data_IF_334383731792
#
_entry.id   IF_334383731792
#
_cell.length_a   1.000
_cell.length_b   1.000
_cell.length_c   1.000
_cell.angle_alpha   90.00
_cell.angle_beta   90.00
_cell.angle_gamma   90.00
#
_symmetry.space_group_name_H-M   'P 1'
#
loop_
_entity.id
_entity.type
_entity.pdbx_description
1 polymer ?
#
# COMPACT_ATOMS: atom_id res chain seq x y z
N UNK A 1 3.04 -2.51 -21.72
CA UNK A 1 1.82 -3.04 -21.76
C UNK A 1 1.49 -4.50 -21.29
N UNK A 2 0.77 -4.36 -20.06
CA UNK A 2 0.14 -5.73 -19.25
C UNK A 2 -1.07 -5.74 -20.21
N UNK A 3 -1.23 -6.98 -20.79
CA UNK A 3 -2.23 -7.50 -21.75
C UNK A 3 -3.31 -7.89 -20.36
N UNK A 4 -4.00 -7.10 -19.51
CA UNK A 4 -4.82 -7.27 -18.55
C UNK A 4 -6.26 -7.39 -19.16
N UNK A 5 -7.04 -8.41 -18.71
CA UNK A 5 -8.46 -8.58 -18.77
C UNK A 5 -9.10 -7.42 -17.93
N UNK A 6 -10.50 -7.00 -17.82
CA UNK A 6 -10.69 -5.86 -17.20
C UNK A 6 -11.02 -6.59 -16.20
N UNK A 7 -11.28 -7.87 -15.45
CA UNK A 7 -10.94 -8.26 -14.35
C UNK A 7 -9.91 -7.97 -13.77
N UNK A 8 -8.28 -8.14 -14.33
CA UNK A 8 -7.51 -7.96 -13.55
C UNK A 8 -7.25 -6.87 -13.75
N UNK A 9 -7.87 -5.53 -14.42
CA UNK A 9 -7.82 -4.24 -14.15
C UNK A 9 -8.30 -3.33 -13.03
N UNK A 10 -9.25 -4.20 -12.83
CA UNK A 10 -10.50 -3.54 -11.67
C UNK A 10 -9.88 -4.27 -10.17
N UNK A 11 -9.68 -5.70 -9.97
CA UNK A 11 -9.06 -6.19 -9.18
C UNK A 11 -7.89 -5.34 -9.18
N UNK A 12 -6.87 -4.71 -9.96
CA UNK A 12 -5.66 -3.90 -9.32
C UNK A 12 -6.08 -2.42 -9.11
N UNK A 13 -7.04 -1.91 -9.73
CA UNK A 13 -7.73 -0.77 -9.37
C UNK A 13 -7.50 -0.61 -7.51
N UNK A 14 -8.62 -1.61 -7.72
CA UNK A 14 -9.22 -2.33 -5.91
C UNK A 14 -8.19 -2.02 -5.14
N UNK A 15 -7.07 -3.03 -5.63
CA UNK A 15 -5.47 -3.40 -4.59
C UNK A 15 -4.96 -1.99 -4.57
N UNK A 16 -4.87 -1.40 -5.47
CA UNK A 16 -4.44 0.04 -5.48
C UNK A 16 -4.71 0.88 -4.40
N UNK A 17 -6.48 0.98 -4.40
CA UNK A 17 -7.13 1.36 -3.34
C UNK A 17 -6.73 0.63 -1.51
N UNK A 18 -6.33 -0.36 -1.65
CA UNK A 18 -6.10 -0.59 -0.22
C UNK A 18 -4.99 -0.45 0.27
N UNK A 19 -3.98 -0.76 -0.80
CA UNK A 19 -2.40 -0.20 -0.44
C UNK A 19 -2.46 1.30 0.09
N UNK A 20 -2.97 1.95 -0.76
CA UNK A 20 -3.24 3.40 -0.14
C UNK A 20 -4.17 3.51 0.67
N UNK A 21 -4.87 2.75 1.37
CA UNK A 21 -5.30 3.01 2.75
C UNK A 21 -4.75 2.26 3.85
N UNK A 22 -4.54 1.42 3.76
CA UNK A 22 -3.25 0.78 4.65
C UNK A 22 -2.26 1.19 4.52
N UNK A 23 -1.65 2.67 3.69
CA UNK A 23 -0.19 3.28 3.95
C UNK A 23 -0.64 3.93 4.78
N UNK A 24 -1.86 4.94 4.51
CA UNK A 24 -2.12 5.81 5.70
C UNK A 24 -2.89 5.48 7.02
N UNK A 25 -3.38 4.30 6.92
CA UNK A 25 -3.89 3.57 8.27
C UNK A 25 -2.50 3.44 9.09
N UNK A 26 -1.04 2.75 8.89
CA UNK A 26 -0.43 2.43 9.48
C UNK A 26 0.77 3.38 9.83
N UNK A 27 0.94 4.82 8.84
CA UNK A 27 1.48 6.29 9.33
C UNK A 27 0.96 6.84 10.10
N UNK A 28 -0.26 6.60 10.51
CA UNK A 28 -1.43 7.03 11.71
C UNK A 28 -1.12 6.22 12.89
N UNK A 29 -0.90 5.11 12.54
CA UNK A 29 -0.57 4.12 13.46
C UNK A 29 0.38 4.42 14.36
N UNK A 30 1.56 4.51 13.57
CA UNK A 30 2.73 4.73 13.78
C UNK A 30 2.76 6.40 14.96
N UNK A 31 2.13 7.38 14.58
CA UNK A 31 1.88 8.53 15.19
C UNK A 31 1.14 8.65 16.74
N UNK A 32 0.21 7.55 16.91
CA UNK A 32 -0.17 7.12 18.05
C UNK A 32 0.47 6.64 19.04
N UNK A 33 1.14 5.65 18.26
CA UNK A 33 1.74 4.57 19.23
C UNK A 33 2.83 5.50 19.70
N UNK A 34 2.91 4.39 21.22
CA UNK A 34 3.97 5.58 22.18
C UNK A 34 5.56 4.75 22.34
N UNK A 35 5.33 2.97 22.22
CA UNK A 35 6.28 2.42 22.12
C UNK A 35 7.31 2.23 20.58
N UNK A 36 8.33 2.29 20.59
CA UNK A 36 9.25 2.72 19.49
C UNK A 36 9.50 1.64 18.95
N UNK A 37 9.40 0.20 18.90
CA UNK A 37 9.15 -0.61 18.25
C UNK A 37 8.20 -1.02 17.26
N UNK A 38 7.33 -0.52 17.88
CA UNK A 38 5.94 -0.56 17.43
C UNK A 38 5.65 0.29 16.27
N UNK A 39 6.47 1.26 16.52
CA UNK A 39 6.29 3.00 15.57
C UNK A 39 7.00 2.34 14.53
N UNK A 40 8.45 2.09 14.69
CA UNK A 40 9.44 1.25 13.81
C UNK A 40 8.44 -0.14 13.11
N UNK A 41 7.71 -0.60 13.54
CA UNK A 41 7.48 -1.46 12.73
C UNK A 41 5.84 -1.08 11.80
N UNK A 42 5.18 -0.19 12.56
CA UNK A 42 4.36 0.39 11.72
C UNK A 42 4.76 1.60 10.65
N UNK A 43 5.50 2.08 10.47
CA UNK A 43 6.86 2.63 9.59
C UNK A 43 7.16 1.84 8.66
N UNK A 44 7.47 0.77 8.65
CA UNK A 44 7.98 -0.33 7.93
C UNK A 44 6.97 -1.08 6.68
N UNK A 45 5.98 -1.08 7.95
CA UNK A 45 4.68 -1.34 6.95
C UNK A 45 3.97 -0.16 5.90
N UNK A 46 4.17 0.56 6.37
CA UNK A 46 3.78 1.59 5.95
C UNK A 46 4.49 1.94 4.35
N UNK A 47 5.86 1.91 4.54
CA UNK A 47 6.44 1.79 3.74
C UNK A 47 6.81 1.07 2.01
N UNK A 48 6.41 -0.59 2.97
CA UNK A 48 6.20 -1.72 2.22
C UNK A 48 4.93 -1.54 1.59
N UNK A 49 3.67 -1.11 2.38
CA UNK A 49 2.47 -0.79 1.66
C UNK A 49 2.33 0.04 0.10
N UNK A 50 3.10 1.08 0.79
CA UNK A 50 3.47 2.61 -0.69
C UNK A 50 4.47 1.93 -1.52
N UNK A 51 5.58 0.95 -1.35
CA UNK A 51 6.10 0.11 -2.51
C UNK A 51 5.43 -1.18 -3.50
N UNK A 52 4.39 -1.35 -2.56
CA UNK A 52 3.58 -2.47 -3.25
C UNK A 52 2.40 -1.36 -4.02
N UNK A 53 1.83 -0.24 -3.37
CA UNK A 53 1.73 0.18 -4.61
C UNK A 53 2.06 0.66 -5.86
N UNK A 54 3.40 1.52 -5.86
CA UNK A 54 4.22 1.73 -6.74
C UNK A 54 4.55 0.66 -8.08
N UNK A 55 4.56 -0.03 -7.64
CA UNK A 55 4.57 -1.83 -8.10
C UNK A 55 3.41 -2.13 -9.29
N UNK A 56 2.25 -2.08 -8.26
CA UNK A 56 1.05 -1.97 -9.14
C UNK A 56 0.95 -1.51 -10.06
N UNK A 57 0.89 0.20 -9.52
CA UNK A 57 1.19 1.24 -10.66
C UNK A 57 1.76 0.97 -11.84
N UNK A 58 2.85 0.27 -11.46
CA UNK A 58 4.06 0.31 -12.49
C UNK A 58 3.21 -0.82 -13.78
N UNK A 59 2.24 -1.56 -13.42
CA UNK A 59 1.87 -2.67 -14.18
C UNK A 59 0.41 -1.64 -15.14
N UNK A 60 -0.08 -0.95 -14.52
CA UNK A 60 -0.74 -0.10 -15.58
C UNK A 60 -0.43 1.06 -16.76
N UNK A 61 1.17 1.13 -16.07
CA UNK A 61 1.99 2.23 -17.10
C UNK A 61 2.62 1.77 -18.40
#
# INVERSE_FOLDING_TARGET
>A
MANLTTKELSALEDQLGFEKVLCCKYQQAAQCLQDSELKQSCTQYANQHRNNYETLLGFLQ
#
